data_IF_960989121688
#
_entry.id   IF_960989121688
#
_cell.length_a   1.000
_cell.length_b   1.000
_cell.length_c   1.000
_cell.angle_alpha   90.00
_cell.angle_beta   90.00
_cell.angle_gamma   90.00
#
_symmetry.space_group_name_H-M   'P 1'
#
loop_
_entity.id
_entity.type
_entity.pdbx_description
1 polymer ?
#
# COMPACT_ATOMS: atom_id res chain seq x y z
N UNK A 1 -85.30 -9.34 -64.12
CA UNK A 1 -83.95 -9.95 -63.69
C UNK A 1 -83.25 -8.89 -63.47
N UNK A 2 -83.18 -8.09 -61.91
CA UNK A 2 -82.58 -6.94 -61.85
C UNK A 2 -80.90 -7.52 -61.23
N UNK A 3 -80.01 -6.78 -61.51
CA UNK A 3 -78.60 -8.30 -61.30
C UNK A 3 -78.29 -7.39 -59.88
N UNK A 4 -78.17 -8.71 -59.35
CA UNK A 4 -77.23 -9.30 -58.00
C UNK A 4 -75.76 -9.28 -58.36
N UNK A 5 -75.12 -7.55 -58.37
CA UNK A 5 -73.77 -7.78 -58.67
C UNK A 5 -73.00 -7.05 -57.72
N UNK A 6 -73.85 -6.20 -56.83
CA UNK A 6 -72.86 -4.93 -56.35
C UNK A 6 -71.86 -5.50 -54.74
N UNK A 7 -72.05 -6.88 -54.34
CA UNK A 7 -71.61 -7.58 -53.23
C UNK A 7 -69.99 -8.09 -53.00
N UNK A 8 -69.32 -8.30 -54.40
CA UNK A 8 -67.86 -8.60 -54.25
C UNK A 8 -66.92 -7.65 -53.98
N UNK A 9 -67.20 -6.35 -53.99
CA UNK A 9 -66.39 -5.11 -53.94
C UNK A 9 -66.07 -5.19 -52.56
N UNK A 10 -67.56 -4.90 -52.23
CA UNK A 10 -67.02 -4.98 -50.07
C UNK A 10 -65.95 -5.77 -49.80
N UNK A 11 -66.80 -7.46 -49.56
CA UNK A 11 -65.53 -8.10 -49.48
C UNK A 11 -64.49 -8.21 -49.45
N UNK A 12 -63.92 -7.92 -51.11
CA UNK A 12 -62.28 -7.59 -51.41
C UNK A 12 -61.60 -6.85 -50.53
N UNK A 13 -62.65 -5.26 -50.18
CA UNK A 13 -61.85 -4.04 -49.27
C UNK A 13 -62.14 -4.74 -48.05
N UNK A 14 -62.85 -5.17 -47.27
CA UNK A 14 -62.60 -5.69 -46.16
C UNK A 14 -61.62 -7.05 -45.93
N UNK A 15 -61.33 -7.97 -46.71
CA UNK A 15 -60.49 -8.51 -46.60
C UNK A 15 -58.99 -8.20 -46.80
N UNK A 16 -58.52 -7.12 -47.82
CA UNK A 16 -57.23 -6.26 -47.65
C UNK A 16 -57.14 -5.19 -46.54
N UNK A 17 -58.27 -4.89 -46.18
CA UNK A 17 -58.29 -4.34 -45.06
C UNK A 17 -57.43 -4.68 -43.65
N UNK A 18 -58.08 -5.98 -43.73
CA UNK A 18 -57.70 -7.25 -42.41
C UNK A 18 -56.78 -7.67 -42.53
N UNK A 19 -56.13 -7.89 -43.57
CA UNK A 19 -54.69 -8.49 -44.10
C UNK A 19 -53.94 -7.40 -43.95
N UNK A 20 -53.95 -6.38 -44.25
CA UNK A 20 -52.87 -4.71 -43.42
C UNK A 20 -52.89 -4.75 -42.56
N UNK A 21 -54.11 -4.77 -41.72
CA UNK A 21 -54.23 -4.79 -40.16
C UNK A 21 -53.42 -5.86 -39.25
N UNK A 22 -53.50 -6.96 -40.12
CA UNK A 22 -52.99 -8.16 -39.05
C UNK A 22 -51.15 -7.97 -39.47
N UNK A 23 -50.89 -7.53 -41.30
CA UNK A 23 -49.65 -7.39 -40.74
C UNK A 23 -48.89 -6.12 -40.16
N UNK A 24 -49.53 -4.91 -39.93
CA UNK A 24 -49.06 -3.71 -39.05
C UNK A 24 -48.75 -4.94 -37.46
N UNK A 25 -50.18 -5.35 -37.21
CA UNK A 25 -50.18 -6.13 -36.06
C UNK A 25 -48.80 -6.82 -35.49
N UNK A 26 -48.71 -7.73 -36.69
CA UNK A 26 -46.97 -9.05 -36.62
C UNK A 26 -46.21 -7.76 -36.55
N UNK A 27 -46.15 -6.87 -37.01
CA UNK A 27 -45.01 -6.25 -37.42
C UNK A 27 -44.46 -5.52 -36.26
N UNK A 28 -45.67 -4.91 -35.56
CA UNK A 28 -45.15 -4.23 -34.09
C UNK A 28 -45.38 -5.18 -33.30
N UNK A 29 -46.09 -6.75 -33.05
CA UNK A 29 -44.98 -7.86 -32.19
C UNK A 29 -43.69 -7.60 -32.20
N UNK A 30 -43.31 -8.10 -33.64
CA UNK A 30 -42.16 -7.99 -33.75
C UNK A 30 -41.24 -7.31 -33.41
N UNK A 31 -41.18 -5.51 -33.45
CA UNK A 31 -40.91 -4.81 -32.64
C UNK A 31 -40.32 -4.69 -31.43
N UNK A 32 -41.70 -5.21 -30.73
CA UNK A 32 -41.92 -5.15 -29.47
C UNK A 32 -41.20 -6.34 -28.78
N UNK A 33 -41.18 -7.69 -29.29
CA UNK A 33 -40.30 -8.73 -28.83
C UNK A 33 -38.64 -8.32 -28.97
N UNK A 34 -38.42 -7.72 -30.27
CA UNK A 34 -37.11 -6.82 -30.22
C UNK A 34 -36.70 -6.33 -29.24
N UNK A 35 -37.28 -4.98 -29.06
CA UNK A 35 -36.81 -4.07 -27.96
C UNK A 35 -37.26 -4.80 -26.52
N UNK A 36 -37.84 -5.87 -25.95
CA UNK A 36 -38.10 -6.49 -24.85
C UNK A 36 -36.62 -7.25 -25.07
N UNK A 37 -36.07 -8.33 -25.90
CA UNK A 37 -34.80 -9.02 -26.01
C UNK A 37 -33.80 -8.41 -25.93
N UNK A 38 -33.62 -6.88 -26.50
CA UNK A 38 -32.44 -6.05 -26.24
C UNK A 38 -32.48 -5.65 -24.83
N UNK A 39 -33.85 -5.22 -24.25
CA UNK A 39 -33.42 -4.40 -23.26
C UNK A 39 -33.09 -5.53 -21.91
N UNK A 40 -33.53 -6.89 -22.21
CA UNK A 40 -33.20 -8.25 -21.16
C UNK A 40 -31.82 -8.55 -21.25
N UNK A 41 -31.40 -8.40 -22.80
CA UNK A 41 -29.84 -8.69 -22.93
C UNK A 41 -28.84 -7.57 -22.19
N UNK A 42 -29.11 -6.36 -22.10
CA UNK A 42 -28.82 -5.10 -21.78
C UNK A 42 -28.81 -5.31 -20.54
N UNK A 43 -29.80 -5.65 -19.50
CA UNK A 43 -30.17 -5.66 -17.97
C UNK A 43 -29.28 -6.97 -17.58
N UNK A 44 -29.53 -8.43 -18.10
CA UNK A 44 -28.61 -9.11 -17.61
C UNK A 44 -26.78 -8.68 -17.78
N UNK A 45 -26.75 -7.69 -19.14
CA UNK A 45 -24.87 -7.19 -18.71
C UNK A 45 -24.82 -6.45 -17.48
N UNK A 46 -25.70 -5.36 -17.75
CA UNK A 46 -25.67 -4.91 -16.20
C UNK A 46 -25.50 -5.36 -15.33
N UNK A 47 -25.91 -6.46 -15.10
CA UNK A 47 -26.07 -7.21 -13.97
C UNK A 47 -25.24 -8.34 -13.41
N UNK A 48 -24.29 -8.77 -14.87
CA UNK A 48 -23.24 -9.03 -15.13
C UNK A 48 -22.10 -8.78 -14.15
N UNK A 49 -22.17 -7.88 -15.31
CA UNK A 49 -20.85 -6.66 -14.90
C UNK A 49 -20.83 -6.18 -13.36
N UNK A 50 -22.30 -5.29 -12.50
CA UNK A 50 -22.43 -5.39 -11.39
C UNK A 50 -21.44 -6.31 -10.17
N UNK A 51 -21.89 -7.71 -10.80
CA UNK A 51 -21.47 -9.14 -10.33
C UNK A 51 -20.32 -9.36 -10.10
N UNK A 52 -19.28 -8.85 -11.40
CA UNK A 52 -17.87 -8.96 -11.15
C UNK A 52 -17.64 -7.52 -10.18
N UNK A 53 -18.06 -6.86 -10.54
CA UNK A 53 -17.62 -5.63 -10.17
C UNK A 53 -17.41 -5.43 -8.42
N UNK A 54 -18.60 -6.49 -7.62
CA UNK A 54 -18.99 -6.68 -6.17
C UNK A 54 -17.42 -7.55 -5.68
N UNK A 55 -17.26 -8.83 -6.87
CA UNK A 55 -16.22 -9.61 -6.71
C UNK A 55 -15.16 -9.16 -6.40
N UNK A 56 -14.64 -8.45 -7.57
CA UNK A 56 -13.28 -6.90 -7.49
C UNK A 56 -13.38 -6.76 -6.13
N UNK A 57 -14.29 -5.68 -5.61
CA UNK A 57 -14.75 -5.22 -4.32
C UNK A 57 -14.50 -6.06 -3.20
N UNK A 58 -14.70 -7.07 -3.02
CA UNK A 58 -14.90 -7.95 -1.98
C UNK A 58 -13.13 -8.74 -2.07
N UNK A 59 -12.88 -8.97 -3.07
CA UNK A 59 -11.32 -9.55 -3.23
C UNK A 59 -10.48 -8.73 -2.66
N UNK A 60 -10.85 -6.99 -2.80
CA UNK A 60 -9.67 -6.27 -2.42
C UNK A 60 -9.70 -5.35 -1.38
N UNK A 61 -11.30 -5.45 -0.52
CA UNK A 61 -11.58 -5.66 1.19
C UNK A 61 -10.45 -6.55 1.64
N UNK A 62 -10.90 -8.25 1.00
CA UNK A 62 -9.93 -9.09 1.61
C UNK A 62 -8.50 -9.25 1.75
N UNK A 63 -8.00 -8.45 0.92
CA UNK A 63 -6.64 -8.49 -0.35
C UNK A 63 -5.83 -7.62 0.57
N UNK A 64 -6.31 -6.33 0.64
CA UNK A 64 -5.68 -5.24 0.75
C UNK A 64 -6.67 -3.86 2.06
N UNK A 65 -7.58 -4.09 2.02
CA UNK A 65 -9.01 -3.44 2.95
C UNK A 65 -8.36 -4.43 4.39
N UNK A 66 -7.89 -5.16 4.79
CA UNK A 66 -7.79 -5.96 5.83
C UNK A 66 -6.59 -5.48 6.52
N UNK A 67 -5.50 -4.44 5.33
CA UNK A 67 -4.47 -3.47 6.34
C UNK A 67 -3.16 -4.47 6.03
N UNK A 68 -2.15 -4.18 6.75
CA UNK A 68 -0.62 -4.61 6.32
C UNK A 68 -1.45 -6.46 7.57
N UNK A 69 -1.74 -7.27 7.14
CA UNK A 69 -2.05 -8.08 7.86
C UNK A 69 -0.91 -9.15 8.03
N UNK A 70 0.11 -8.65 8.94
CA UNK A 70 1.54 -9.11 9.32
C UNK A 70 0.99 -10.61 9.49
N UNK A 71 1.80 -11.16 9.10
CA UNK A 71 1.69 -12.86 9.02
C UNK A 71 1.21 -13.63 10.59
N UNK A 72 0.13 -14.72 10.75
CA UNK A 72 0.11 -14.62 12.60
C UNK A 72 1.58 -14.79 12.96
N UNK A 73 1.94 -13.84 14.13
CA UNK A 73 3.06 -13.60 15.05
C UNK A 73 3.98 -12.74 14.61
N UNK A 74 3.66 -12.11 13.78
CA UNK A 74 5.19 -10.96 13.06
C UNK A 74 4.29 -9.90 13.81
N UNK A 75 6.01 -8.77 14.27
CA UNK A 75 5.57 -7.92 15.38
C UNK A 75 5.82 -6.41 14.26
N UNK A 76 4.92 -5.51 14.52
CA UNK A 76 5.24 -4.26 14.20
C UNK A 76 6.36 -3.76 13.95
N UNK A 77 7.06 -3.41 12.25
CA UNK A 77 8.43 -2.66 12.21
C UNK A 77 8.53 -2.04 13.68
N UNK A 78 8.07 -1.21 14.46
CA UNK A 78 8.25 -0.22 15.48
C UNK A 78 8.88 -1.01 16.85
N UNK A 79 7.80 -2.39 16.81
CA UNK A 79 8.29 -2.75 18.29
C UNK A 79 9.45 -3.63 17.54
N UNK A 80 9.96 -3.69 16.80
CA UNK A 80 10.79 -4.86 16.36
C UNK A 80 12.63 -4.31 16.64
N UNK A 81 12.13 -2.43 16.50
CA UNK A 81 13.49 -2.13 16.25
C UNK A 81 13.35 -1.57 17.94
N UNK A 82 14.44 -1.34 18.28
CA UNK A 82 15.00 -0.72 19.67
C UNK A 82 16.31 0.73 19.64
N UNK A 83 16.60 0.82 17.97
CA UNK A 83 17.47 1.94 17.76
C UNK A 83 18.77 1.96 17.80
N UNK A 84 19.02 0.60 18.40
CA UNK A 84 20.41 0.17 18.44
C UNK A 84 21.42 0.00 17.63
N UNK A 85 21.31 -0.33 16.61
CA UNK A 85 22.07 -0.30 15.26
C UNK A 85 22.07 1.34 14.47
N UNK A 86 22.16 2.65 15.53
CA UNK A 86 22.27 3.67 14.32
C UNK A 86 23.72 4.17 15.41
N UNK A 87 24.54 3.45 16.41
CA UNK A 87 25.82 3.53 16.97
C UNK A 87 26.70 2.95 16.42
N UNK A 88 28.16 3.46 16.93
CA UNK A 88 29.09 2.84 16.42
C UNK A 88 29.19 1.75 17.25
N UNK A 89 29.96 0.27 16.72
CA UNK A 89 30.18 -1.07 17.22
C UNK A 89 30.83 -0.90 18.64
N UNK A 90 30.63 -0.48 19.99
CA UNK A 90 31.50 -0.57 20.63
C UNK A 90 31.94 -1.37 21.50
N UNK A 91 33.72 -2.11 21.48
CA UNK A 91 33.59 -3.47 21.97
C UNK A 91 33.60 -3.88 23.28
N UNK A 92 33.03 -3.35 24.02
CA UNK A 92 32.40 -3.26 25.27
C UNK A 92 31.22 -3.83 25.39
N UNK A 93 30.05 -3.61 24.39
CA UNK A 93 28.84 -4.36 24.34
C UNK A 93 28.92 -5.36 24.44
N UNK A 94 28.97 -6.41 25.64
CA UNK A 94 29.36 -7.58 25.25
C UNK A 94 28.34 -8.13 25.98
N UNK A 95 27.26 -8.70 24.68
CA UNK A 95 26.32 -9.21 24.57
C UNK A 95 26.03 -9.32 23.07
N UNK A 96 26.08 -10.06 22.26
CA UNK A 96 25.64 -10.28 21.15
C UNK A 96 23.94 -10.33 21.06
N UNK A 97 23.62 -11.29 21.88
CA UNK A 97 22.20 -11.55 22.36
C UNK A 97 21.75 -10.40 23.04
N UNK A 98 21.99 -9.23 23.30
CA UNK A 98 21.35 -8.06 24.20
C UNK A 98 21.04 -6.57 23.08
N UNK A 99 21.07 -7.18 21.76
CA UNK A 99 20.93 -6.29 20.77
C UNK A 99 19.10 -6.23 21.37
N UNK A 100 18.81 -4.79 21.17
CA UNK A 100 17.18 -4.85 21.57
C UNK A 100 16.46 -5.41 20.39
N UNK A 101 17.17 -5.55 19.30
CA UNK A 101 16.60 -5.44 17.48
C UNK A 101 16.85 -6.83 17.55
N UNK A 102 15.76 -7.91 17.35
CA UNK A 102 15.78 -9.35 16.63
C UNK A 102 15.93 -9.19 15.10
N UNK A 103 17.38 -9.04 14.54
CA UNK A 103 17.29 -9.45 13.17
C UNK A 103 15.84 -10.42 12.40
N UNK A 104 15.53 -11.24 12.86
CA UNK A 104 14.70 -12.19 12.20
C UNK A 104 13.56 -10.99 12.71
N UNK A 105 13.17 -10.92 13.59
CA UNK A 105 11.77 -9.83 13.58
C UNK A 105 11.96 -9.05 12.75
N UNK A 106 13.07 -8.04 12.78
CA UNK A 106 12.91 -6.85 11.33
C UNK A 106 12.68 -7.55 10.36
N UNK A 107 13.82 -8.60 9.70
CA UNK A 107 13.57 -8.88 8.38
C UNK A 107 12.20 -9.55 8.04
N UNK A 108 11.24 -10.46 9.05
CA UNK A 108 10.03 -10.44 8.97
C UNK A 108 9.36 -9.30 8.80
N UNK A 109 9.56 -7.95 9.85
CA UNK A 109 8.29 -7.12 9.60
C UNK A 109 8.62 -6.22 8.05
N UNK A 110 9.81 -6.07 7.76
CA UNK A 110 10.28 -5.71 6.43
C UNK A 110 9.97 -6.52 5.47
N UNK A 111 9.93 -7.75 4.92
CA UNK A 111 9.23 -8.61 4.33
C UNK A 111 8.01 -8.25 4.12
N UNK A 112 6.97 -8.67 5.25
CA UNK A 112 5.69 -8.22 5.45
C UNK A 112 5.07 -7.26 4.83
N UNK A 113 5.90 -5.60 5.30
CA UNK A 113 5.56 -4.37 4.61
C UNK A 113 5.65 -4.39 3.15
N UNK A 114 6.85 -4.75 2.80
CA UNK A 114 7.46 -4.82 1.44
C UNK A 114 6.26 -5.85 0.49
N UNK A 115 6.19 -6.87 0.81
CA UNK A 115 4.38 -7.73 0.52
C UNK A 115 3.42 -7.15 -0.02
N UNK A 116 3.05 -6.39 1.32
CA UNK A 116 1.64 -5.38 1.14
C UNK A 116 2.22 -4.24 0.05
N UNK A 117 2.79 -3.59 0.26
CA UNK A 117 3.37 -2.28 -0.63
C UNK A 117 3.47 -2.95 -2.38
N UNK A 118 4.12 -4.23 -2.49
CA UNK A 118 3.64 -4.75 -3.80
C UNK A 118 2.40 -5.11 -4.36
N UNK A 119 1.47 -5.68 -3.06
CA UNK A 119 0.08 -6.04 -3.37
C UNK A 119 -0.97 -4.67 -3.99
N UNK A 120 -0.62 -3.73 -3.04
CA UNK A 120 -1.01 -2.40 -3.45
C UNK A 120 -0.82 -1.65 -4.88
N UNK A 121 0.02 -1.94 -5.23
CA UNK A 121 1.08 -1.35 -6.44
C UNK A 121 0.12 -2.34 -7.65
N UNK A 122 0.15 -3.67 -7.77
CA UNK A 122 -0.03 -4.34 -8.64
C UNK A 122 -1.60 -4.92 -8.48
N UNK A 123 -2.34 -4.07 -7.88
CA UNK A 123 -3.73 -3.73 -7.33
C UNK A 123 -4.57 -4.45 -8.43
N UNK A 124 -5.36 -4.89 -9.60
CA UNK A 124 -6.46 -4.86 -10.41
C UNK A 124 -7.23 -3.59 -10.23
N UNK A 125 -7.22 -3.10 -11.70
CA UNK A 125 -8.33 -1.74 -11.65
C UNK A 125 -9.73 -2.29 -11.09
N UNK A 126 -10.52 -1.84 -11.05
CA UNK A 126 -12.72 -2.86 -10.94
C UNK A 126 -12.46 -2.98 -12.75
N UNK A 127 -13.32 -3.66 -13.21
CA UNK A 127 -13.53 -4.34 -14.52
C UNK A 127 -14.38 -3.18 -14.78
N UNK A 128 -13.66 -2.12 -16.02
CA UNK A 128 -15.08 -1.90 -16.96
C UNK A 128 -15.84 -1.66 -17.87
N UNK A 129 -16.43 -1.05 -17.28
CA UNK A 129 -18.44 -1.05 -17.74
C UNK A 129 -18.20 -1.42 -19.25
N UNK A 130 -19.26 -2.41 -19.85
CA UNK A 130 -19.23 -2.78 -21.36
C UNK A 130 -19.02 -1.22 -22.59
N UNK A 131 -18.27 -1.53 -23.61
CA UNK A 131 -18.17 0.11 -24.20
C UNK A 131 -19.61 0.39 -24.95
N UNK A 132 -20.36 -0.84 -25.38
CA UNK A 132 -21.52 -0.93 -25.85
C UNK A 132 -22.96 -0.49 -25.00
N UNK A 133 -23.34 -0.43 -23.45
CA UNK A 133 -23.55 -0.51 -22.69
C UNK A 133 -23.55 0.46 -21.83
N UNK A 134 -25.35 1.93 -22.15
CA UNK A 134 -25.71 2.74 -21.67
C UNK A 134 -25.45 3.09 -20.38
N UNK A 135 -24.81 2.83 -19.71
CA UNK A 135 -25.14 3.04 -18.24
C UNK A 135 -25.71 4.40 -17.66
N UNK A 136 -26.57 4.93 -16.53
CA UNK A 136 -26.59 5.64 -15.76
C UNK A 136 -25.78 6.48 -14.74
N UNK A 137 -25.52 7.38 -14.33
CA UNK A 137 -24.65 8.25 -13.64
C UNK A 137 -24.66 6.98 -12.42
N UNK A 138 -25.86 7.23 -12.24
CA UNK A 138 -26.02 5.97 -10.24
C UNK A 138 -25.55 4.68 -11.10
N UNK A 139 -25.01 4.38 -12.15
CA UNK A 139 -24.76 2.73 -11.94
C UNK A 139 -22.74 2.99 -12.52
N UNK A 140 -22.73 3.84 -12.48
CA UNK A 140 -21.18 4.51 -12.82
C UNK A 140 -20.58 4.82 -11.68
N UNK A 141 -21.36 5.71 -10.55
CA UNK A 141 -20.43 6.10 -9.94
C UNK A 141 -20.00 5.15 -8.54
N UNK A 142 -20.69 3.54 -8.37
CA UNK A 142 -19.33 3.00 -7.72
C UNK A 142 -18.41 1.97 -8.37
N UNK A 143 -18.29 2.59 -9.84
CA UNK A 143 -16.58 2.14 -10.25
C UNK A 143 -16.34 3.12 -10.07
N UNK A 144 -16.88 4.79 -10.55
CA UNK A 144 -15.70 5.38 -10.78
C UNK A 144 -15.30 5.90 -9.06
N UNK A 145 -16.01 5.67 -7.99
CA UNK A 145 -15.57 5.72 -6.59
C UNK A 145 -14.31 4.57 -6.61
N UNK A 146 -14.61 3.18 -6.74
CA UNK A 146 -13.88 2.54 -6.81
C UNK A 146 -11.88 2.51 -7.29
N UNK A 147 -12.33 2.73 -8.38
CA UNK A 147 -11.04 3.39 -9.08
C UNK A 147 -10.28 4.24 -8.52
N UNK A 148 -11.03 5.62 -8.11
CA UNK A 148 -10.51 6.82 -7.72
C UNK A 148 -10.02 6.42 -5.85
N UNK A 149 -10.84 5.49 -5.20
CA UNK A 149 -10.40 5.28 -3.60
C UNK A 149 -8.60 4.20 -4.34
N UNK A 150 -8.63 3.20 -5.46
CA UNK A 150 -7.46 2.62 -5.35
C UNK A 150 -6.60 3.45 -5.51
N UNK A 151 -6.54 4.84 -6.61
CA UNK A 151 -5.61 5.42 -6.46
C UNK A 151 -5.19 6.13 -6.12
N UNK A 152 -6.26 6.80 -5.18
CA UNK A 152 -5.64 7.10 -3.77
C UNK A 152 -4.98 6.58 -2.78
N UNK A 153 -5.31 5.37 -2.50
CA UNK A 153 -4.60 4.66 -1.61
C UNK A 153 -3.68 4.43 -2.59
N UNK A 154 -2.78 4.36 -3.64
CA UNK A 154 -1.60 4.13 -3.88
C UNK A 154 -0.71 5.53 -4.05
N UNK A 155 -1.24 6.37 -4.12
CA UNK A 155 -0.70 8.05 -3.86
C UNK A 155 -0.54 7.91 -2.19
N UNK A 156 -1.69 7.75 -1.08
CA UNK A 156 -0.91 7.87 0.05
C UNK A 156 -0.33 6.64 0.15
N UNK A 157 0.20 5.76 0.38
CA UNK A 157 0.93 4.64 0.61
C UNK A 157 2.22 4.36 0.12
N UNK A 158 2.20 5.80 -0.91
CA UNK A 158 3.76 5.42 -1.81
C UNK A 158 5.22 6.06 -0.88
N UNK A 159 4.91 7.18 -0.47
CA UNK A 159 5.98 8.21 0.60
C UNK A 159 6.08 6.86 1.53
N UNK A 160 5.16 6.64 2.65
CA UNK A 160 5.43 5.78 3.64
C UNK A 160 6.27 4.44 3.50
N UNK A 161 5.68 4.04 2.14
CA UNK A 161 6.39 2.15 1.55
C UNK A 161 7.72 2.94 1.46
N UNK A 162 8.11 3.90 0.42
CA UNK A 162 9.37 4.16 0.45
C UNK A 162 10.40 4.55 1.46
N UNK A 163 9.61 5.18 2.30
CA UNK A 163 10.16 5.71 3.55
C UNK A 163 10.69 3.69 4.21
N UNK A 164 9.77 3.20 4.31
CA UNK A 164 10.09 1.57 4.99
C UNK A 164 11.10 0.72 4.13
N UNK A 165 10.59 1.05 2.45
CA UNK A 165 11.87 0.48 2.16
C UNK A 165 13.12 0.79 2.26
N UNK A 166 13.74 2.01 2.34
CA UNK A 166 14.74 2.44 3.02
C UNK A 166 15.30 2.20 3.54
N UNK A 167 14.61 2.16 4.93
CA UNK A 167 14.55 1.63 6.54
C UNK A 167 15.17 0.56 6.01
N UNK A 168 14.48 -0.54 5.95
CA UNK A 168 14.59 -2.12 5.57
C UNK A 168 16.16 -2.47 4.42
N UNK A 169 16.22 -1.60 3.30
CA UNK A 169 17.41 -1.69 2.90
C UNK A 169 18.74 -1.36 3.58
N UNK A 170 18.81 -1.29 4.80
CA UNK A 170 19.53 -0.37 5.71
C UNK A 170 20.12 -0.70 7.14
N UNK A 171 18.99 -1.05 7.81
CA UNK A 171 18.82 -1.41 9.04
C UNK A 171 19.38 -2.66 9.15
N UNK A 172 19.12 -3.87 8.63
CA UNK A 172 19.40 -5.07 8.63
C UNK A 172 20.54 -5.45 8.45
N UNK A 173 21.61 -4.52 7.25
CA UNK A 173 23.03 -4.27 7.01
C UNK A 173 23.90 -3.79 8.30
N UNK A 174 23.19 -2.52 9.45
CA UNK A 174 23.18 -2.02 10.63
C UNK A 174 23.79 -3.54 11.86
N UNK A 175 22.29 -4.13 11.76
CA UNK A 175 22.39 -4.93 12.62
C UNK A 175 23.34 -5.85 12.68
N UNK A 176 23.75 -6.62 11.35
CA UNK A 176 24.48 -7.47 10.85
C UNK A 176 25.64 -6.74 11.49
N UNK A 177 26.38 -5.47 11.05
CA UNK A 177 27.35 -5.19 11.24
C UNK A 177 27.99 -5.25 12.87
N UNK A 178 26.93 -4.94 13.50
CA UNK A 178 26.98 -5.28 15.23
C UNK A 178 27.14 -6.43 15.90
N UNK A 179 27.01 -7.89 15.26
CA UNK A 179 26.81 -9.08 14.85
C UNK A 179 28.22 -9.32 14.76
N UNK A 180 29.71 -8.81 14.07
CA UNK A 180 30.79 -9.21 14.18
C UNK A 180 31.78 -9.25 14.99
N UNK A 181 32.82 -9.66 14.97
CA UNK A 181 33.30 -10.29 16.19
C UNK A 181 34.43 -9.15 16.33
N UNK A 182 34.89 -8.50 14.92
CA UNK A 182 35.96 -7.48 14.81
C UNK A 182 35.26 -6.43 14.97
N UNK A 183 35.75 -5.66 15.97
CA UNK A 183 35.26 -4.67 16.22
C UNK A 183 35.33 -3.29 15.31
N UNK A 184 36.70 -3.50 14.55
CA UNK A 184 37.14 -2.54 13.54
C UNK A 184 36.52 -2.71 12.29
N UNK A 185 36.11 -4.26 12.17
CA UNK A 185 35.41 -4.40 10.51
C UNK A 185 34.01 -4.00 11.01
N UNK A 186 33.14 -4.38 12.40
CA UNK A 186 32.05 -3.77 12.54
C UNK A 186 32.04 -2.14 12.41
N UNK A 187 33.06 -1.37 12.67
CA UNK A 187 32.68 -0.17 12.84
C UNK A 187 32.59 0.56 10.88
N UNK A 188 33.83 -0.45 10.50
CA UNK A 188 33.84 0.27 9.09
C UNK A 188 32.51 -0.23 8.20
N UNK A 189 31.86 -1.87 8.32
CA UNK A 189 30.46 -1.77 8.21
C UNK A 189 29.18 -0.77 8.34
N UNK A 190 29.43 -0.15 9.75
CA UNK A 190 28.60 0.63 10.01
C UNK A 190 28.91 1.69 9.18
N UNK A 191 30.05 2.10 8.96
CA UNK A 191 30.63 4.00 8.70
C UNK A 191 29.31 3.73 6.63
N UNK A 192 30.80 2.08 6.38
CA UNK A 192 30.06 2.30 4.82
C UNK A 192 28.18 1.88 4.36
N UNK A 193 27.88 0.98 5.38
CA UNK A 193 26.37 1.58 5.17
C UNK A 193 25.44 2.88 5.43
N UNK A 194 25.88 3.08 6.34
CA UNK A 194 25.52 5.08 6.33
C UNK A 194 25.96 6.32 5.68
N UNK A 195 26.88 5.65 5.15
CA UNK A 195 27.53 6.70 4.08
C UNK A 195 26.78 6.23 2.89
N UNK A 196 26.13 4.93 2.29
CA UNK A 196 25.31 5.01 1.19
C UNK A 196 23.99 5.53 1.66
N UNK A 197 23.70 5.26 2.97
CA UNK A 197 22.12 5.62 2.77
C UNK A 197 21.82 5.91 4.74
N UNK A 198 20.97 6.74 5.33
CA UNK A 198 20.25 6.54 6.36
C UNK A 198 19.27 6.13 6.17
N UNK A 199 18.97 5.37 7.45
CA UNK A 199 17.54 4.59 7.47
C UNK A 199 16.35 5.41 7.65
N UNK A 200 16.53 6.60 7.91
CA UNK A 200 15.41 7.54 8.51
C UNK A 200 15.90 8.92 7.76
N UNK A 201 15.55 9.03 7.14
CA UNK A 201 15.91 10.57 6.55
C UNK A 201 16.42 11.71 7.38
N UNK A 202 15.51 11.75 8.47
CA UNK A 202 14.92 12.98 9.09
C UNK A 202 16.57 12.69 10.65
N UNK A 203 17.21 11.93 10.45
CA UNK A 203 18.39 11.23 11.18
C UNK A 203 19.70 11.66 10.21
N UNK A 204 19.76 12.27 9.04
CA UNK A 204 20.70 12.35 8.28
C UNK A 204 22.14 13.11 9.33
N UNK A 205 22.10 13.95 9.93
CA UNK A 205 23.03 14.33 10.60
C UNK A 205 23.46 13.14 11.73
N UNK A 206 22.77 12.58 12.65
CA UNK A 206 22.58 11.82 13.19
C UNK A 206 23.47 10.61 12.77
N UNK A 207 23.21 10.02 11.02
CA UNK A 207 23.75 9.01 10.54
C UNK A 207 25.34 9.54 10.15
N UNK A 208 25.52 10.79 10.04
CA UNK A 208 26.75 11.19 9.51
C UNK A 208 27.64 11.48 10.75
N UNK A 209 27.21 11.86 11.80
CA UNK A 209 27.83 12.00 13.32
C UNK A 209 28.21 10.19 13.70
N UNK A 210 27.18 9.43 13.21
CA UNK A 210 27.56 7.94 13.68
C UNK A 210 28.84 7.21 12.80
N UNK A 211 28.85 7.38 11.52
CA UNK A 211 29.55 7.01 10.59
C UNK A 211 31.23 7.34 10.49
N UNK A 212 30.81 8.80 10.73
CA UNK A 212 32.38 9.69 11.53
C UNK A 212 32.81 8.57 12.36
N UNK A 213 31.89 8.67 13.22
CA UNK A 213 32.68 8.25 14.84
C UNK A 213 33.09 6.67 14.34
N UNK A 214 32.23 5.89 13.88
CA UNK A 214 32.30 4.67 13.24
C UNK A 214 34.00 4.57 12.61
N UNK A 215 34.28 5.17 11.11
CA UNK A 215 35.52 5.15 10.81
C UNK A 215 36.66 5.64 12.12
N UNK A 216 36.44 6.13 12.64
CA UNK A 216 37.65 6.78 13.97
C UNK A 216 37.98 5.34 14.60
N UNK A 217 36.82 4.80 15.04
CA UNK A 217 37.43 4.01 15.85
C UNK A 217 37.97 2.37 14.86
N UNK A 218 37.12 2.22 13.62
CA UNK A 218 37.88 1.58 13.04
C UNK A 218 39.57 1.80 12.59
N UNK A 219 39.84 2.66 13.12
CA UNK A 219 41.22 3.05 12.70
C UNK A 219 42.04 2.91 14.10
N UNK A 220 42.11 2.01 15.35
CA UNK A 220 42.62 1.80 16.03
C UNK A 220 42.14 3.32 17.19
N UNK A 221 41.07 3.03 18.09
CA UNK A 221 41.01 4.26 18.73
C UNK A 221 41.85 3.80 20.30
N UNK A 222 42.58 5.22 20.44
CA UNK A 222 43.40 5.18 21.58
C UNK A 222 42.60 5.24 23.23
N UNK A 223 41.11 5.69 23.04
CA UNK A 223 40.42 6.48 23.82
C UNK A 223 38.92 6.14 23.80
N UNK A 224 38.50 5.15 24.17
CA UNK A 224 36.41 4.67 23.88
C UNK A 224 35.93 5.92 24.50
N UNK A 225 36.01 6.25 26.02
CA UNK A 225 35.27 7.08 26.55
C UNK A 225 35.47 8.25 25.59
N UNK A 226 36.73 9.06 25.11
CA UNK A 226 36.02 10.49 24.51
C UNK A 226 35.74 9.86 23.37
N UNK A 227 35.64 9.23 22.47
CA UNK A 227 34.97 8.85 21.34
C UNK A 227 33.81 8.56 21.54
N UNK A 228 33.01 7.78 22.50
CA UNK A 228 31.43 8.07 23.09
C UNK A 228 31.21 9.21 23.30
N UNK A 229 31.77 10.22 23.78
CA UNK A 229 31.41 11.60 24.15
C UNK A 229 31.05 12.44 23.27
N UNK A 230 32.90 12.08 22.39
CA UNK A 230 32.40 12.84 20.69
C UNK A 230 31.31 12.71 19.96
N UNK A 231 31.22 11.32 20.38
CA UNK A 231 29.75 11.18 19.21
C UNK A 231 28.19 11.68 19.56
N UNK A 232 28.26 11.19 21.20
CA UNK A 232 27.30 11.49 22.19
C UNK A 232 26.90 13.24 21.71
N UNK A 233 27.74 14.11 21.81
CA UNK A 233 28.18 15.70 21.40
C UNK A 233 27.60 15.83 19.92
N UNK A 234 28.47 14.84 19.37
CA UNK A 234 28.03 15.06 17.73
C UNK A 234 26.36 15.26 17.58
N UNK A 235 25.89 14.07 17.76
CA UNK A 235 24.74 13.28 17.91
C UNK A 235 23.51 14.79 18.29
N UNK A 236 23.50 15.41 19.68
CA UNK A 236 22.81 16.34 20.25
C UNK A 236 22.97 17.68 19.69
N UNK A 237 24.42 18.09 18.99
CA UNK A 237 24.84 19.21 18.32
C UNK A 237 23.61 18.93 16.99
N UNK A 238 23.53 17.40 16.63
CA UNK A 238 22.78 17.25 15.50
C UNK A 238 21.41 18.33 15.69
N UNK A 239 20.64 18.59 16.73
CA UNK A 239 19.18 19.20 17.06
C UNK A 239 17.91 18.40 16.63
N UNK A 240 18.52 16.40 16.48
CA UNK A 240 17.74 15.87 15.84
C UNK A 240 17.31 14.49 17.19
N UNK A 241 18.07 15.00 18.29
CA UNK A 241 18.07 14.45 19.75
C UNK A 241 18.53 15.48 20.89
N UNK A 242 16.56 15.37 21.53
CA UNK A 242 16.82 15.82 22.84
C UNK A 242 17.62 14.99 24.25
N UNK A 243 18.86 15.07 24.25
CA UNK A 243 19.59 14.38 25.53
C UNK A 243 21.07 14.88 25.93
N UNK A 244 21.39 14.87 27.32
CA UNK A 244 22.62 14.67 27.68
C UNK A 244 23.47 14.31 26.94
N UNK A 245 24.23 14.71 26.26
CA UNK A 245 25.56 14.77 25.35
C UNK A 245 26.44 14.07 26.46
N UNK A 246 26.61 14.40 27.83
CA UNK A 246 27.68 13.34 28.72
C UNK A 246 26.85 12.26 28.98
N UNK A 247 25.84 11.43 28.59
CA UNK A 247 24.93 10.55 29.12
C UNK A 247 24.89 9.99 27.83
N UNK A 248 26.02 8.90 27.39
CA UNK A 248 26.03 8.25 26.29
C UNK A 248 24.92 7.55 25.92
N UNK A 249 24.25 6.38 27.38
CA UNK A 249 22.89 5.79 27.38
C UNK A 249 21.73 6.82 27.07
N UNK A 250 21.84 8.01 27.83
CA UNK A 250 20.60 8.90 27.57
C UNK A 250 20.17 8.93 26.00
N UNK A 251 21.61 9.47 25.15
CA UNK A 251 21.48 9.71 23.70
C UNK A 251 21.32 8.87 22.59
N UNK A 252 21.53 7.01 22.90
CA UNK A 252 21.09 6.33 22.58
C UNK A 252 19.55 5.90 22.99
N UNK A 253 19.12 5.84 23.76
CA UNK A 253 17.81 5.80 24.25
C UNK A 253 16.80 6.98 23.21
N UNK A 254 17.19 8.07 23.69
CA UNK A 254 16.54 9.35 22.57
C UNK A 254 16.60 8.86 21.02
N UNK A 255 17.71 8.39 20.45
CA UNK A 255 17.67 8.26 19.17
C UNK A 255 16.90 6.73 18.53
N UNK A 256 16.75 5.93 19.95
CA UNK A 256 16.13 4.83 19.49
C UNK A 256 14.34 5.15 19.34
N UNK A 257 13.96 5.82 20.47
CA UNK A 257 12.63 6.65 20.95
C UNK A 257 12.22 7.04 18.96
N UNK A 258 13.58 7.99 18.56
CA UNK A 258 12.74 8.76 17.21
C UNK A 258 13.14 7.62 16.19
N UNK A 259 13.67 6.83 15.82
CA UNK A 259 13.77 5.61 14.95
C UNK A 259 12.42 5.40 15.18
N UNK A 260 11.76 4.59 16.20
CA UNK A 260 10.78 3.94 16.62
C UNK A 260 9.33 4.80 16.48
N UNK A 261 9.89 5.88 16.81
CA UNK A 261 8.76 6.99 16.71
C UNK A 261 8.24 7.08 15.51
N UNK A 262 9.21 7.41 14.29
CA UNK A 262 9.08 7.56 12.86
C UNK A 262 8.97 6.19 11.86
N UNK A 263 9.01 5.17 12.27
CA UNK A 263 8.79 4.11 11.98
C UNK A 263 7.14 3.75 12.38
N UNK A 264 6.40 4.09 13.61
CA UNK A 264 5.32 3.98 13.90
C UNK A 264 4.35 4.85 13.31
N UNK A 265 5.20 6.19 12.78
CA UNK A 265 4.35 7.37 12.13
C UNK A 265 4.16 6.75 10.79
N UNK A 266 4.95 6.40 9.69
CA UNK A 266 4.89 5.33 8.37
C UNK A 266 3.64 4.56 8.39
N UNK A 267 3.76 3.65 9.60
CA UNK A 267 3.11 2.00 9.69
C UNK A 267 1.32 2.85 9.86
N UNK A 268 1.36 3.89 10.88
CA UNK A 268 -0.09 4.64 11.27
C UNK A 268 -0.72 5.05 9.56
N UNK A 269 0.33 5.99 8.79
CA UNK A 269 0.18 6.45 7.54
C UNK A 269 -0.69 5.27 6.91
N UNK A 270 0.02 4.16 6.60
CA UNK A 270 -0.31 3.25 5.65
C UNK A 270 -1.54 2.40 6.51
N UNK A 271 -2.04 2.75 7.62
CA UNK A 271 -3.56 1.84 7.94
C UNK A 271 -4.48 3.10 7.73
N UNK A 272 -3.96 4.15 7.98
CA UNK A 272 -5.18 5.19 7.62
C UNK A 272 -5.13 5.41 6.35
N UNK A 273 -4.50 5.42 5.32
CA UNK A 273 -4.69 5.06 4.38
C UNK A 273 -5.69 3.88 3.87
N UNK A 274 -4.93 2.74 4.12
CA UNK A 274 -6.16 1.44 4.23
C UNK A 274 -7.47 1.10 4.54
N UNK A 275 -7.57 2.07 5.92
CA UNK A 275 -8.95 2.39 6.40
C UNK A 275 -10.10 3.34 5.45
N UNK A 276 -9.25 4.41 5.02
CA UNK A 276 -9.96 5.40 4.03
C UNK A 276 -10.48 4.55 2.84
N UNK A 277 -9.79 3.79 2.60
CA UNK A 277 -9.81 3.11 1.03
C UNK A 277 -10.71 1.86 1.22
N UNK A 278 -11.41 1.14 2.35
CA UNK A 278 -12.11 0.24 3.04
C UNK A 278 -12.93 0.67 3.48
N UNK A 279 -13.53 2.17 3.83
CA UNK A 279 -14.51 3.19 3.93
C UNK A 279 -14.84 3.06 2.69
N UNK A 280 -14.15 3.92 1.31
CA UNK A 280 -14.64 3.83 0.67
C UNK A 280 -15.51 2.62 -0.47
N UNK A 281 -15.03 1.36 -0.68
CA UNK A 281 -15.20 0.47 -0.88
C UNK A 281 -16.74 -0.07 0.41
N UNK A 282 -16.90 0.29 1.34
CA UNK A 282 -18.11 -0.75 2.09
C UNK A 282 -18.94 0.44 1.98
N UNK A 283 -19.08 1.29 1.42
CA UNK A 283 -20.45 2.37 1.00
C UNK A 283 -21.21 2.35 0.16
#
# INVERSE_FOLDING_TARGET
MIGVRANSNLRSRVTVAVVAALAVAAVVIVLVVRENRQQAEHEAAVSDWDTQFASWESDRLAGIGAGVALPDGAVSLSDAVGGTALRPAWPDAADPDSSADSLDEVNTACTALTAYAESVDVAPEPPAPPTDLELTDQDRAPFERGSAALADLRSAVSEPISAIRQFCGTYPALILAHGTTDGAEANQAVADALAVQCPVPTLEATCTATAGAARALGGQSPNMATDQSLWASAVVDSGEVDANAADTGAVETAVAAVVTSHLAGLEQQVDEAVAVFGAELGQ
#
